data_IF_534474302903
#
_entry.id   IF_534474302903
#
_cell.length_a   1.000
_cell.length_b   1.000
_cell.length_c   1.000
_cell.angle_alpha   90.00
_cell.angle_beta   90.00
_cell.angle_gamma   90.00
#
_symmetry.space_group_name_H-M   'P 1'
#
loop_
_entity.id
_entity.type
_entity.pdbx_description
1 polymer ?
#
# COMPACT_ATOMS: atom_id res chain seq x y z
N UNK A 1 -17.05 1.68 -2.63
CA UNK A 1 -15.95 1.10 -3.99
C UNK A 1 -15.25 2.06 -4.18
N UNK A 2 -13.84 1.93 -4.33
CA UNK A 2 -12.56 2.67 -4.36
C UNK A 2 -12.24 2.53 -6.42
N UNK A 3 -11.50 3.64 -6.48
CA UNK A 3 -10.91 4.32 -7.66
C UNK A 3 -9.31 4.17 -7.66
N UNK A 4 -8.49 4.05 -6.72
CA UNK A 4 -7.65 4.67 -6.86
C UNK A 4 -6.78 3.48 -5.89
N UNK A 5 -7.05 2.37 -5.60
CA UNK A 5 -6.76 1.28 -4.69
C UNK A 5 -6.63 -0.23 -5.49
N UNK A 6 -6.42 0.21 -6.74
CA UNK A 6 -5.86 -0.78 -7.87
C UNK A 6 -6.79 -1.04 -9.17
N UNK A 7 -7.11 -1.89 -10.31
CA UNK A 7 -7.46 -1.61 -11.34
C UNK A 7 -8.67 -1.98 -11.15
N UNK A 8 -9.93 -0.86 -11.76
CA UNK A 8 -11.08 -1.06 -11.97
C UNK A 8 -11.47 -0.45 -10.63
N UNK A 9 -13.25 -1.03 -10.60
CA UNK A 9 -13.78 -0.42 -9.55
C UNK A 9 -13.63 -1.44 -8.04
N UNK A 10 -13.22 -1.08 -6.98
CA UNK A 10 -13.03 -2.31 -5.92
C UNK A 10 -13.99 -2.32 -5.24
N UNK A 11 -13.62 -3.14 -4.57
CA UNK A 11 -14.39 -3.43 -2.94
C UNK A 11 -13.31 -3.19 -1.61
N UNK A 12 -13.16 -2.17 -1.12
CA UNK A 12 -11.92 -2.10 -0.04
C UNK A 12 -12.08 -2.19 1.04
N UNK A 13 -11.59 -2.89 1.78
CA UNK A 13 -11.41 -3.70 2.92
C UNK A 13 -10.20 -2.76 3.62
N UNK A 14 -10.49 -1.93 4.63
CA UNK A 14 -9.68 -1.31 5.63
C UNK A 14 -9.79 -2.15 6.57
N UNK A 15 -8.86 -2.56 6.64
CA UNK A 15 -8.18 -3.83 8.14
C UNK A 15 -7.88 -2.63 9.47
N UNK A 16 -7.92 -3.04 10.59
CA UNK A 16 -7.42 -2.43 11.86
C UNK A 16 -6.18 -3.14 12.43
N UNK A 17 -5.61 -2.27 12.86
CA UNK A 17 -3.81 -2.53 13.69
C UNK A 17 -2.84 -2.13 12.04
N UNK A 18 -2.07 -1.39 12.47
CA UNK A 18 -0.81 -1.55 11.89
C UNK A 18 0.41 -1.20 12.84
N UNK A 19 1.47 -2.27 12.43
CA UNK A 19 2.97 -1.72 13.46
C UNK A 19 3.27 -0.58 12.84
N UNK A 20 3.40 0.28 11.84
CA UNK A 20 4.26 1.48 11.33
C UNK A 20 3.53 2.85 12.21
N UNK A 21 3.99 3.67 12.21
CA UNK A 21 4.12 5.09 12.92
C UNK A 21 4.21 6.14 11.76
N UNK A 22 3.29 6.11 10.53
CA UNK A 22 3.38 7.36 9.37
C UNK A 22 3.31 8.42 9.42
N UNK A 23 3.93 8.73 9.81
CA UNK A 23 3.69 10.84 9.48
C UNK A 23 2.72 11.06 8.79
N UNK A 24 2.61 10.76 7.84
CA UNK A 24 1.95 11.09 6.89
C UNK A 24 0.78 10.31 6.71
N UNK A 25 0.17 9.34 7.75
CA UNK A 25 -1.02 8.13 7.78
C UNK A 25 -2.53 8.74 7.70
N UNK A 26 -2.88 8.47 6.56
CA UNK A 26 -4.38 9.17 6.04
C UNK A 26 -5.70 8.71 7.08
N UNK A 27 -5.16 7.15 8.09
CA UNK A 27 -5.93 6.31 8.60
C UNK A 27 -5.34 5.98 10.15
N UNK A 28 -5.07 7.14 10.94
CA UNK A 28 -4.31 7.23 12.08
C UNK A 28 -5.36 5.99 13.20
N UNK A 29 -6.71 6.25 12.98
CA UNK A 29 -7.80 5.33 13.63
C UNK A 29 -7.61 3.65 13.17
N UNK A 30 -6.82 3.60 12.14
CA UNK A 30 -6.85 1.69 12.11
C UNK A 30 -5.37 1.50 12.33
N UNK A 31 -4.51 2.28 13.34
CA UNK A 31 -3.30 1.72 13.83
C UNK A 31 -3.69 0.46 14.94
N UNK A 32 -4.99 0.54 15.39
CA UNK A 32 -4.88 -0.59 16.80
C UNK A 32 -5.51 -1.46 16.36
N UNK A 33 -5.72 -2.82 16.61
CA UNK A 33 -6.18 -4.09 16.55
C UNK A 33 -7.60 -3.83 16.97
N UNK A 34 -7.81 -3.38 18.19
CA UNK A 34 -9.00 -2.93 19.04
C UNK A 34 -10.06 -2.25 18.47
N UNK A 35 -9.40 -1.53 17.69
CA UNK A 35 -10.38 -0.37 16.70
C UNK A 35 -11.36 -0.48 15.61
N UNK A 36 -12.21 -0.35 15.27
CA UNK A 36 -13.21 -0.70 13.90
C UNK A 36 -14.38 -1.96 14.22
N UNK A 37 -14.92 -2.65 13.66
CA UNK A 37 -15.45 -3.68 13.87
C UNK A 37 -15.37 -5.12 13.89
N UNK A 38 -15.44 -5.98 14.93
CA UNK A 38 -14.91 -7.31 14.77
C UNK A 38 -16.22 -8.30 13.53
N UNK A 39 -15.79 -8.56 12.39
CA UNK A 39 -16.46 -9.47 11.21
C UNK A 39 -16.22 -10.35 10.96
N UNK A 40 -16.71 -11.41 10.78
CA UNK A 40 -16.49 -12.66 9.98
C UNK A 40 -16.51 -12.88 9.02
N UNK A 41 -15.11 -13.70 7.92
CA UNK A 41 -15.18 -13.84 6.54
C UNK A 41 -16.61 -13.95 5.96
N UNK A 42 -17.61 -14.78 6.04
CA UNK A 42 -18.68 -15.30 5.91
C UNK A 42 -19.98 -13.48 5.56
N UNK A 43 -19.58 -12.75 6.30
CA UNK A 43 -20.09 -11.45 6.38
C UNK A 43 -19.56 -10.67 5.36
N UNK A 44 -18.44 -10.46 4.90
CA UNK A 44 -17.42 -10.01 4.16
C UNK A 44 -17.74 -10.74 2.67
N UNK A 45 -17.71 -11.86 2.73
CA UNK A 45 -18.01 -12.48 1.11
C UNK A 45 -19.52 -12.10 0.87
N UNK A 46 -20.25 -12.02 1.88
CA UNK A 46 -21.78 -11.64 1.69
C UNK A 46 -21.75 -10.15 0.92
N UNK A 47 -21.21 -9.29 1.22
CA UNK A 47 -21.06 -8.00 1.28
C UNK A 47 -20.43 -7.72 -0.01
N UNK A 48 -19.14 -8.46 -0.46
CA UNK A 48 -18.22 -8.07 -1.20
C UNK A 48 -19.43 -8.82 -2.90
N UNK A 49 -20.22 -9.58 -2.16
CA UNK A 49 -20.76 -10.32 -3.42
C UNK A 49 -21.89 -9.25 -3.76
N UNK A 50 -22.67 -8.50 -3.63
CA UNK A 50 -23.48 -7.21 -3.41
C UNK A 50 -22.97 -6.89 -4.34
N UNK A 51 -21.42 -5.95 -4.78
CA UNK A 51 -20.76 -5.38 -5.81
C UNK A 51 -20.48 -6.32 -7.10
N UNK A 52 -20.54 -7.42 -7.44
CA UNK A 52 -19.74 -8.13 -8.20
C UNK A 52 -19.85 -7.59 -9.71
N UNK A 53 -21.52 -7.28 -9.68
CA UNK A 53 -21.49 -7.04 -11.33
C UNK A 53 -20.98 -5.45 -11.61
N UNK A 54 -20.58 -4.79 -10.61
CA UNK A 54 -19.88 -3.55 -10.99
C UNK A 54 -18.48 -3.42 -10.84
N UNK A 55 -17.84 -4.56 -10.36
CA UNK A 55 -16.12 -5.01 -10.26
C UNK A 55 -16.26 -6.05 -11.98
N UNK A 56 -16.80 -6.85 -12.31
CA UNK A 56 -16.64 -7.37 -13.20
C UNK A 56 -16.88 -6.26 -14.62
N UNK A 57 -18.06 -5.47 -14.60
CA UNK A 57 -18.36 -4.38 -15.47
C UNK A 57 -16.74 -3.51 -15.80
N UNK A 58 -15.77 -3.43 -14.96
CA UNK A 58 -14.65 -2.56 -14.91
C UNK A 58 -13.90 -3.11 -14.60
N UNK A 59 -13.19 -4.26 -14.83
CA UNK A 59 -12.06 -5.27 -14.42
C UNK A 59 -11.37 -4.91 -12.89
N UNK A 60 -12.86 -4.44 -12.49
CA UNK A 60 -11.92 -4.22 -10.53
C UNK A 60 -11.76 -5.98 -9.91
N UNK A 61 -11.96 -5.64 -8.61
CA UNK A 61 -12.31 -6.67 -7.70
C UNK A 61 -12.30 -6.34 -6.03
N UNK A 62 -11.56 -6.72 -5.08
CA UNK A 62 -11.71 -6.95 -4.08
C UNK A 62 -10.18 -5.85 -3.51
N UNK A 63 -9.78 -5.13 -3.09
CA UNK A 63 -8.59 -4.64 -2.44
C UNK A 63 -8.34 -4.95 -0.27
N UNK A 64 -7.65 -5.16 -0.27
CA UNK A 64 -7.72 -5.50 0.91
C UNK A 64 -6.46 -4.30 1.73
N UNK A 65 -6.61 -3.68 2.63
CA UNK A 65 -5.80 -2.01 2.77
C UNK A 65 -6.24 -1.57 4.38
N UNK A 66 -6.05 -0.62 4.64
CA UNK A 66 -6.19 0.28 5.94
C UNK A 66 -5.45 0.29 6.77
N UNK A 67 -5.03 -0.90 8.36
CA UNK A 67 -3.66 -0.32 8.89
C UNK A 67 -2.54 -0.60 8.22
N UNK A 68 -2.50 -2.41 8.49
CA UNK A 68 -1.53 -3.43 7.54
C UNK A 68 -2.35 -4.83 7.31
N UNK A 69 -2.91 -5.01 6.12
CA UNK A 69 -3.65 -6.48 6.30
C UNK A 69 -2.63 -7.40 6.79
N UNK A 70 -1.42 -7.40 6.24
CA UNK A 70 -0.74 -8.86 6.85
C UNK A 70 -0.55 -8.76 8.09
N UNK A 71 -0.87 -7.97 8.87
CA UNK A 71 -1.12 -8.07 10.61
C UNK A 71 -2.30 -8.71 10.94
N UNK A 72 -3.28 -9.11 10.00
CA UNK A 72 -4.47 -10.50 10.33
C UNK A 72 -4.30 -11.09 8.99
N UNK A 73 -3.31 -11.72 8.80
CA UNK A 73 -2.70 -12.68 7.70
C UNK A 73 -3.58 -13.69 7.19
N UNK A 74 -4.15 -14.75 8.21
CA UNK A 74 -5.19 -15.46 8.34
C UNK A 74 -6.28 -15.14 8.05
N UNK A 75 -6.56 -13.78 8.31
CA UNK A 75 -8.01 -13.64 7.78
C UNK A 75 -8.11 -13.19 6.67
N UNK A 76 -7.13 -12.40 6.16
CA UNK A 76 -6.93 -12.00 4.50
C UNK A 76 -6.52 -12.69 3.83
N UNK A 77 -6.28 -13.92 4.41
CA UNK A 77 -5.79 -15.32 2.93
C UNK A 77 -7.20 -16.06 3.12
N UNK A 78 -8.05 -16.05 3.75
CA UNK A 78 -9.58 -16.57 3.93
C UNK A 78 -10.01 -15.71 2.50
N UNK A 79 -10.47 -14.62 2.85
CA UNK A 79 -11.10 -14.14 2.31
C UNK A 79 -10.61 -14.38 1.08
N UNK A 80 -9.15 -13.43 0.18
CA UNK A 80 -8.78 -13.64 -0.74
C UNK A 80 -8.98 -14.87 -1.78
N UNK A 81 -8.87 -16.05 -0.57
CA UNK A 81 -8.83 -17.71 -1.20
C UNK A 81 -10.49 -17.59 -1.49
N UNK A 82 -11.66 -17.16 -0.95
CA UNK A 82 -12.96 -16.77 -1.12
C UNK A 82 -13.24 -16.06 -2.50
N UNK A 83 -12.70 -14.90 -2.35
CA UNK A 83 -12.55 -14.16 -4.05
C UNK A 83 -12.18 -14.96 -5.10
N UNK A 84 -11.07 -15.18 -4.95
CA UNK A 84 -10.73 -16.16 -5.87
C UNK A 84 -11.33 -17.87 -6.70
N UNK A 85 -11.94 -18.10 -5.30
CA UNK A 85 -13.07 -19.47 -5.90
C UNK A 85 -14.66 -18.91 -6.39
N UNK A 86 -14.77 -17.27 -6.03
CA UNK A 86 -16.04 -16.69 -6.89
C UNK A 86 -15.34 -16.13 -8.15
N UNK A 87 -14.21 -16.48 -8.52
CA UNK A 87 -13.72 -15.62 -9.87
C UNK A 87 -13.52 -14.09 -9.97
N UNK A 88 -13.24 -13.45 -8.20
CA UNK A 88 -12.92 -11.83 -8.12
C UNK A 88 -11.55 -11.77 -7.97
N UNK A 89 -10.96 -10.81 -9.26
CA UNK A 89 -9.48 -10.49 -8.82
C UNK A 89 -9.21 -9.65 -7.09
N UNK A 90 -8.09 -10.11 -6.50
CA UNK A 90 -7.47 -9.77 -5.39
C UNK A 90 -6.51 -8.73 -5.51
N UNK A 91 -6.31 -7.52 -4.75
CA UNK A 91 -4.89 -6.71 -4.71
C UNK A 91 -4.84 -6.50 -3.16
N UNK A 92 -3.74 -6.79 -2.93
CA UNK A 92 -3.35 -6.55 -2.01
C UNK A 92 -2.12 -5.40 -1.65
N UNK A 93 -3.13 -4.12 -0.55
CA UNK A 93 -2.45 -2.84 -0.30
C UNK A 93 -1.46 -3.04 1.08
N UNK A 94 -0.32 -3.34 0.89
CA UNK A 94 0.31 -3.12 1.94
C UNK A 94 1.77 -2.64 2.38
N UNK A 95 2.59 -2.07 3.65
CA UNK A 95 3.47 -2.01 3.36
C UNK A 95 4.93 -3.04 3.08
N UNK A 96 4.55 -4.24 3.56
CA UNK A 96 5.85 -5.34 3.17
C UNK A 96 6.23 -5.57 4.66
N UNK A 97 5.87 -4.97 5.82
CA UNK A 97 6.56 -4.75 6.80
C UNK A 97 6.19 -6.05 7.80
N UNK A 98 6.48 -7.18 7.57
CA UNK A 98 5.34 -8.00 7.99
C UNK A 98 6.63 -9.46 8.58
N UNK A 99 6.00 -10.25 9.17
CA UNK A 99 6.79 -11.88 8.85
C UNK A 99 6.65 -12.63 7.51
N UNK A 100 7.65 -12.84 6.85
CA UNK A 100 7.31 -13.12 5.67
C UNK A 100 6.63 -14.63 5.42
N UNK A 101 6.79 -15.54 6.07
CA UNK A 101 6.27 -16.56 5.87
C UNK A 101 4.50 -16.57 5.75
N UNK A 102 4.03 -16.03 6.90
CA UNK A 102 3.05 -15.46 7.10
C UNK A 102 2.32 -14.93 5.77
N UNK A 103 3.18 -14.01 5.66
CA UNK A 103 2.61 -13.31 4.20
C UNK A 103 2.75 -14.57 2.99
N UNK A 104 3.59 -15.59 2.56
CA UNK A 104 3.42 -16.40 1.70
C UNK A 104 2.35 -16.99 1.65
N UNK A 105 1.64 -17.50 2.60
CA UNK A 105 0.18 -18.38 2.65
C UNK A 105 -1.33 -16.97 2.31
N UNK A 106 -1.15 -15.83 2.24
CA UNK A 106 -1.57 -14.53 1.41
C UNK A 106 -1.52 -14.77 0.18
N UNK A 107 0.34 -14.69 -0.17
CA UNK A 107 0.57 -14.48 -1.64
C UNK A 107 0.20 -15.62 -2.62
N UNK A 108 -0.38 -16.58 -2.08
CA UNK A 108 -0.95 -17.65 -3.06
C UNK A 108 -2.43 -17.75 -3.39
N UNK A 109 -2.70 -16.40 -2.84
CA UNK A 109 -4.68 -16.02 -2.94
C UNK A 109 -4.75 -15.17 -4.02
N UNK A 110 -3.41 -14.06 -3.91
CA UNK A 110 -3.73 -12.66 -4.14
C UNK A 110 -2.94 -12.42 -5.51
N UNK A 111 -4.06 -11.81 -6.25
CA UNK A 111 -3.31 -11.56 -8.10
C UNK A 111 -2.54 -10.72 -8.28
N UNK A 112 -2.48 -9.59 -7.30
CA UNK A 112 -1.84 -8.40 -7.64
C UNK A 112 -0.93 -7.45 -6.10
N UNK A 113 -0.14 -7.28 -5.69
CA UNK A 113 0.19 -6.60 -4.94
C UNK A 113 0.31 -5.01 -4.90
N UNK A 114 0.00 -4.04 -4.00
CA UNK A 114 0.44 -2.87 -4.31
C UNK A 114 1.46 -2.45 -3.17
N UNK A 115 2.42 -2.32 -3.19
CA UNK A 115 3.69 -2.21 -2.20
C UNK A 115 3.90 -0.98 -1.72
N UNK A 116 4.09 -0.23 -0.63
CA UNK A 116 4.31 0.95 -0.35
C UNK A 116 5.84 0.85 0.55
N UNK A 117 6.49 1.08 -1.05
CA UNK A 117 7.99 1.50 -0.42
C UNK A 117 8.10 3.35 0.20
N UNK A 118 8.05 3.35 1.06
CA UNK A 118 7.84 4.37 2.11
C UNK A 118 8.39 5.66 1.90
N UNK A 119 10.39 5.37 1.33
CA UNK A 119 11.49 5.88 1.43
C UNK A 119 12.38 4.74 0.99
N UNK A 120 13.78 5.11 0.21
CA UNK A 120 15.09 4.01 0.41
C UNK A 120 15.87 4.82 1.32
N UNK A 121 15.96 5.47 1.81
CA UNK A 121 16.85 6.16 2.64
C UNK A 121 16.27 5.10 3.89
N UNK A 122 17.14 4.54 4.77
CA UNK A 122 17.15 3.34 6.12
C UNK A 122 16.62 4.83 7.31
N UNK A 123 17.67 5.87 7.21
CA UNK A 123 17.46 7.06 8.23
C UNK A 123 15.93 7.96 8.43
N UNK A 124 15.43 8.26 6.99
CA UNK A 124 13.92 8.87 6.32
C UNK A 124 13.33 8.00 6.37
N UNK A 125 12.66 6.44 6.00
CA UNK A 125 12.63 5.52 6.62
C UNK A 125 12.12 5.48 8.05
N UNK A 126 13.14 5.24 8.53
CA UNK A 126 12.83 5.05 10.25
C UNK A 126 12.19 6.28 10.67
N UNK A 127 12.32 7.33 10.40
CA UNK A 127 12.04 8.93 10.84
C UNK A 127 10.70 8.47 10.34
N UNK A 128 10.29 8.10 9.41
CA UNK A 128 8.72 8.60 9.14
C UNK A 128 8.10 7.24 9.24
N UNK A 129 8.03 6.32 9.26
CA UNK A 129 7.72 4.71 9.55
C UNK A 129 7.79 4.57 11.07
N UNK A 130 8.54 4.58 11.92
CA UNK A 130 9.12 4.39 13.53
C UNK A 130 9.73 2.51 13.17
N UNK A 131 9.83 2.24 12.02
CA UNK A 131 10.23 0.75 11.72
C UNK A 131 11.83 1.07 10.79
N UNK A 132 12.47 -0.38 10.72
CA UNK A 132 13.14 -0.35 9.52
C UNK A 132 12.91 -0.89 8.36
N UNK A 133 13.56 -0.57 6.96
CA UNK A 133 13.03 -1.03 5.46
C UNK A 133 13.30 -2.36 5.36
N UNK A 134 13.88 -2.81 5.89
CA UNK A 134 14.44 -3.61 5.48
C UNK A 134 13.51 -5.13 5.26
N UNK A 135 12.65 -5.14 6.32
CA UNK A 135 12.05 -6.48 5.85
C UNK A 135 10.73 -5.91 4.81
N UNK A 136 10.59 -4.24 4.77
CA UNK A 136 10.39 -4.68 3.09
C UNK A 136 10.74 -4.61 1.99
N UNK A 137 11.47 -4.47 1.69
CA UNK A 137 12.69 -4.59 1.00
C UNK A 137 12.97 -6.11 0.51
N UNK A 138 12.97 -6.82 1.75
CA UNK A 138 13.26 -8.61 1.61
C UNK A 138 11.72 -9.03 1.39
N UNK A 139 10.73 -8.44 1.76
CA UNK A 139 9.10 -8.44 1.12
C UNK A 139 9.57 -8.54 -0.73
N UNK A 140 10.01 -7.38 -0.96
CA UNK A 140 9.77 -6.70 -2.08
C UNK A 140 10.33 -8.25 -3.06
N UNK A 141 11.41 -8.55 -3.01
CA UNK A 141 12.73 -9.94 -3.40
C UNK A 141 11.79 -10.99 -3.47
N UNK A 142 11.28 -11.47 -2.45
CA UNK A 142 10.64 -12.12 -2.29
C UNK A 142 9.29 -12.42 -3.31
N UNK A 143 8.49 -10.97 -3.51
CA UNK A 143 7.59 -10.87 -4.65
C UNK A 143 8.30 -11.27 -6.04
N UNK A 144 9.29 -10.68 -6.45
CA UNK A 144 9.79 -10.93 -7.29
C UNK A 144 10.43 -12.47 -7.45
N UNK A 145 10.99 -13.44 -6.70
CA UNK A 145 11.03 -14.46 -6.79
C UNK A 145 10.27 -15.64 -6.92
N UNK A 146 8.60 -15.16 -6.80
CA UNK A 146 7.48 -15.98 -7.18
C UNK A 146 6.90 -15.53 -8.27
N UNK A 147 7.51 -14.55 -9.01
CA UNK A 147 7.28 -13.58 -9.98
C UNK A 147 5.77 -12.83 -9.94
N UNK A 148 5.25 -12.16 -8.84
CA UNK A 148 4.13 -12.12 -8.67
C UNK A 148 3.19 -10.63 -9.09
N UNK A 149 2.56 -10.01 -9.83
CA UNK A 149 2.44 -8.60 -10.01
C UNK A 149 2.71 -7.80 -9.03
N UNK A 150 2.95 -6.68 -9.39
CA UNK A 150 3.52 -5.83 -8.18
C UNK A 150 3.20 -4.54 -8.66
N UNK A 151 2.60 -3.16 -8.17
CA UNK A 151 2.76 -2.02 -8.32
C UNK A 151 3.11 -1.55 -6.85
N UNK A 152 4.25 -0.44 -7.21
CA UNK A 152 5.57 -0.21 -6.17
C UNK A 152 4.88 1.38 -6.00
N UNK A 153 4.04 1.93 -4.72
CA UNK A 153 3.22 3.15 -4.37
C UNK A 153 4.50 3.82 -3.57
N UNK A 154 4.96 5.02 -4.27
CA UNK A 154 5.75 6.14 -3.06
C UNK A 154 5.22 7.43 -3.33
N UNK A 155 4.85 7.85 -1.92
CA UNK A 155 4.27 8.75 -1.84
C UNK A 155 5.74 9.95 -1.62
N UNK A 156 5.12 11.33 -2.41
CA UNK A 156 6.40 12.05 -2.27
C UNK A 156 5.63 13.36 -1.29
N UNK A 157 7.05 13.31 -0.01
CA UNK A 157 6.37 14.24 0.85
C UNK A 157 7.71 15.17 0.73
N UNK A 158 7.11 16.41 0.41
CA UNK A 158 8.34 17.59 0.64
C UNK A 158 9.01 17.93 1.37
N UNK A 159 10.66 17.36 1.47
CA UNK A 159 11.22 17.76 2.90
C UNK A 159 11.84 16.63 3.62
N UNK A 160 10.85 15.75 3.05
CA UNK A 160 10.90 14.37 3.53
C UNK A 160 11.05 13.40 2.78
N UNK A 161 10.60 12.90 1.92
CA UNK A 161 11.03 11.57 0.32
C UNK A 161 11.66 12.45 -0.67
N UNK A 162 11.34 13.38 -1.13
CA UNK A 162 11.43 13.90 -2.26
C UNK A 162 13.39 14.28 -2.38
N UNK A 163 14.13 13.85 -1.71
CA UNK A 163 15.45 13.89 -2.18
C UNK A 163 15.09 12.91 -2.93
N UNK A 164 16.45 13.70 -4.44
CA UNK A 164 16.39 12.74 -5.49
C UNK A 164 17.54 11.62 -4.78
N UNK A 165 17.78 11.97 -4.62
CA UNK A 165 19.05 10.45 -4.17
C UNK A 165 18.29 9.26 -3.67
N UNK A 166 17.28 10.22 -2.91
CA UNK A 166 16.53 8.87 -2.28
C UNK A 166 15.53 8.35 -3.16
N UNK A 167 15.09 8.92 -4.40
CA UNK A 167 14.20 8.54 -5.18
C UNK A 167 14.82 7.45 -6.30
N UNK A 168 16.10 7.78 -6.92
CA UNK A 168 17.00 7.05 -7.66
C UNK A 168 17.69 6.14 -6.99
N UNK A 169 17.85 5.72 -5.81
CA UNK A 169 18.13 4.61 -4.89
C UNK A 169 16.80 3.99 -4.91
N UNK A 170 15.37 3.94 -4.98
CA UNK A 170 14.46 3.55 -5.01
C UNK A 170 14.42 2.57 -6.32
N UNK A 171 14.63 3.91 -7.50
CA UNK A 171 14.24 3.58 -9.10
C UNK A 171 15.34 2.31 -9.35
N UNK A 172 16.61 2.57 -8.55
CA UNK A 172 17.65 1.96 -8.88
C UNK A 172 17.37 -0.04 -8.33
N UNK A 173 16.73 0.12 -7.03
CA UNK A 173 16.30 -1.25 -6.70
C UNK A 173 15.43 -1.81 -7.29
N UNK A 174 14.63 -1.18 -7.27
CA UNK A 174 12.86 -1.63 -8.39
C UNK A 174 13.68 -1.75 -9.51
N UNK A 175 14.75 -0.90 -10.76
CA UNK A 175 14.66 -1.94 -11.77
C UNK A 175 15.25 -2.89 -12.08
N UNK A 176 16.41 -3.67 -10.29
CA UNK A 176 16.53 -5.24 -10.87
C UNK A 176 15.43 -5.96 -10.52
N UNK A 177 14.63 -5.58 -10.30
CA UNK A 177 12.89 -6.83 -9.98
C UNK A 177 12.16 -6.79 -11.48
N UNK A 178 11.82 -7.70 -11.49
CA UNK A 178 11.44 -8.35 -13.39
C UNK A 178 9.39 -8.38 -13.09
N UNK A 179 8.99 -8.60 -11.77
CA UNK A 179 7.83 -8.77 -11.54
C UNK A 179 7.01 -7.19 -11.33
N UNK A 180 7.42 -6.08 -11.54
CA UNK A 180 7.24 -4.43 -11.46
C UNK A 180 6.28 -4.33 -12.57
N UNK A 181 5.25 -3.86 -12.08
CA UNK A 181 4.58 -3.36 -13.63
C UNK A 181 4.39 -2.14 -13.81
N UNK A 182 4.73 -1.51 -12.83
CA UNK A 182 4.27 0.52 -12.70
C UNK A 182 4.81 0.68 -10.94
N UNK A 183 5.24 1.65 -11.07
CA UNK A 183 5.31 2.98 -9.98
C UNK A 183 4.01 4.16 -9.79
N UNK A 184 3.64 4.33 -8.93
CA UNK A 184 2.77 5.02 -8.56
C UNK A 184 3.44 6.35 -7.38
N UNK A 185 3.45 7.68 -7.80
CA UNK A 185 4.16 8.49 -7.47
C UNK A 185 2.85 9.13 -6.76
N UNK A 186 2.67 9.22 -5.70
CA UNK A 186 1.49 9.78 -4.90
C UNK A 186 1.52 11.17 -4.19
N UNK A 187 1.00 12.18 -4.85
CA UNK A 187 1.55 13.76 -4.15
C UNK A 187 0.90 13.29 -2.64
N UNK A 188 1.99 14.26 -1.40
CA UNK A 188 1.40 14.33 -0.11
C UNK A 188 -0.09 15.54 -0.20
N UNK A 189 -0.84 15.04 0.46
CA UNK A 189 -2.48 15.36 1.16
C UNK A 189 -2.08 15.71 2.21
N UNK A 190 -3.14 16.80 2.42
CA UNK A 190 -3.61 17.09 4.03
C UNK A 190 -4.58 15.93 4.61
N UNK A 191 -5.48 15.57 3.77
CA UNK A 191 -6.75 15.16 3.80
C UNK A 191 -7.05 14.34 5.17
N UNK A 192 -6.11 13.75 5.63
CA UNK A 192 -6.07 12.64 7.06
C UNK A 192 -6.35 13.98 8.58
N UNK A 193 -5.49 15.01 7.83
CA UNK A 193 -5.48 15.59 9.08
C UNK A 193 -6.30 15.61 10.06
N UNK A 194 -7.41 16.01 9.94
CA UNK A 194 -9.13 16.14 11.09
C UNK A 194 -8.74 14.83 11.55
N UNK A 195 -8.69 13.61 11.08
CA UNK A 195 -8.64 12.19 12.26
C UNK A 195 -7.69 12.43 13.36
N UNK A 196 -6.02 13.05 12.68
CA UNK A 196 -4.91 12.91 13.61
C UNK A 196 -5.66 13.80 15.17
N UNK A 197 -6.50 14.93 14.48
CA UNK A 197 -6.61 16.36 15.62
C UNK A 197 -7.87 15.39 16.46
N UNK A 198 -8.88 14.61 16.15
CA UNK A 198 -9.81 14.12 16.56
C UNK A 198 -9.45 12.73 17.49
N UNK A 199 -8.22 12.27 17.30
CA UNK A 199 -7.83 11.12 18.22
C UNK A 199 -6.99 11.62 19.35
N UNK A 200 -6.48 13.37 19.34
CA UNK A 200 -5.76 13.66 19.84
C UNK A 200 -4.00 13.54 19.61
N UNK A 201 -3.66 13.05 18.56
CA UNK A 201 -2.29 12.95 18.03
C UNK A 201 -1.75 13.86 17.54
N UNK A 202 -0.60 14.14 18.13
CA UNK A 202 -0.17 15.69 17.17
C UNK A 202 0.35 15.01 15.46
N UNK A 203 -0.04 16.35 14.85
CA UNK A 203 0.57 15.90 13.25
C UNK A 203 1.67 16.52 12.70
N UNK A 204 2.83 16.00 12.87
CA UNK A 204 4.08 16.90 12.49
C UNK A 204 4.11 17.16 10.81
N UNK A 205 3.20 16.71 10.48
CA UNK A 205 3.37 17.03 8.75
C UNK A 205 2.23 18.42 8.84
N UNK A 206 1.77 19.37 9.70
CA UNK A 206 0.73 20.25 9.41
C UNK A 206 1.34 21.25 8.66
N UNK A 207 2.69 21.78 8.64
CA UNK A 207 3.43 22.81 7.76
C UNK A 207 3.87 22.38 6.57
N UNK A 208 4.02 21.62 6.07
CA UNK A 208 4.34 20.44 5.11
C UNK A 208 3.76 20.97 3.89
N UNK A 209 3.79 21.75 2.94
CA UNK A 209 3.44 21.50 1.57
C UNK A 209 3.26 20.55 0.84
N UNK A 210 2.03 20.52 0.01
CA UNK A 210 1.91 19.23 -1.59
C UNK A 210 2.81 19.64 -2.11
N UNK A 211 3.39 18.68 -2.72
CA UNK A 211 4.47 18.76 -3.80
C UNK A 211 3.98 19.74 -5.02
N UNK A 212 5.03 20.39 -5.73
CA UNK A 212 4.16 21.24 -6.91
C UNK A 212 4.63 20.29 -8.34
N UNK A 213 3.70 20.64 -9.23
CA UNK A 213 3.57 20.00 -10.26
C UNK A 213 5.43 19.54 -10.93
N UNK A 214 6.33 20.25 -10.74
CA UNK A 214 7.98 20.49 -11.28
C UNK A 214 7.96 19.25 -10.23
N UNK A 215 7.89 19.12 -8.93
CA UNK A 215 8.67 17.82 -8.27
C UNK A 215 7.87 16.83 -8.53
N UNK A 216 6.65 16.75 -9.16
CA UNK A 216 5.91 15.55 -9.10
C UNK A 216 6.78 15.03 -10.33
N UNK A 217 6.84 16.09 -11.47
CA UNK A 217 7.39 15.71 -12.83
C UNK A 217 8.68 15.18 -12.61
N UNK A 218 10.04 15.69 -12.03
CA UNK A 218 10.58 15.84 -11.66
C UNK A 218 10.93 13.82 -10.94
N UNK A 219 10.36 13.71 -10.13
CA UNK A 219 10.00 12.11 -9.37
C UNK A 219 9.80 11.06 -10.41
N UNK A 220 8.57 11.70 -10.97
CA UNK A 220 8.56 10.34 -12.22
C UNK A 220 9.68 10.28 -13.46
N UNK A 221 10.04 11.37 -13.62
CA UNK A 221 11.45 11.60 -14.52
C UNK A 221 12.68 10.56 -14.02
N UNK A 222 13.15 10.58 -12.56
CA UNK A 222 13.94 9.64 -12.11
C UNK A 222 13.70 8.25 -12.21
N UNK A 223 12.63 7.91 -12.58
CA UNK A 223 11.85 6.40 -12.61
C UNK A 223 11.91 5.84 -14.52
N UNK A 224 11.01 7.05 -14.77
CA UNK A 224 11.28 6.25 -16.26
C UNK A 224 12.31 6.65 -16.79
N UNK A 225 13.54 7.06 -16.61
CA UNK A 225 15.21 7.04 -16.94
C UNK A 225 15.80 6.02 -16.89
N UNK A 226 14.68 5.01 -16.12
CA UNK A 226 15.56 3.96 -15.73
C UNK A 226 14.96 2.60 -15.87
N UNK A 227 13.49 2.99 -17.26
CA UNK A 227 12.88 2.27 -18.04
C UNK A 227 11.14 1.97 -17.63
N UNK A 228 11.36 2.17 -15.84
CA UNK A 228 10.20 2.17 -15.30
C UNK A 228 8.92 2.90 -15.43
N UNK A 229 7.94 2.06 -15.55
CA UNK A 229 6.93 2.80 -15.93
C UNK A 229 5.90 3.76 -14.38
N UNK A 230 6.06 4.82 -14.45
CA UNK A 230 5.59 5.82 -13.52
C UNK A 230 4.79 6.90 -13.66
N UNK A 231 4.02 6.58 -12.86
CA UNK A 231 2.57 7.80 -12.96
C UNK A 231 2.39 7.89 -11.91
#
# INVERSE_FOLDING_TARGET
CGTVDGPGIRFVIFTSGCPLRCLYCSNPDCRYLENGRKVSVDEIIAEIQKYKSYMEASGGGVTISGGEPLFQSTFVREICKRCRSLGIHTALDTSGFCDLESAKSVLEFVDLVLLDIKSFDPVTYTKLTSVAIEPTLTFAKYLDEINKPTWIRFVLVPGLTDDPENIAGLANFIAQLNNIERVEVLPFHKMGEYKWEQLGFEYLLKDTLTPSPKQIQAALDIFRNRGILAI
#
